data_IF_532100481933
#
_entry.id   IF_532100481933
#
_cell.length_a   1.000
_cell.length_b   1.000
_cell.length_c   1.000
_cell.angle_alpha   90.00
_cell.angle_beta   90.00
_cell.angle_gamma   90.00
#
_symmetry.space_group_name_H-M   'P 1'
#
loop_
_entity.id
_entity.type
_entity.pdbx_description
1 polymer ?
#
# COMPACT_ATOMS: atom_id res chain seq x y z
N UNK A 1 24.79 8.25 11.32
CA UNK A 1 25.86 7.11 10.75
C UNK A 1 24.06 6.89 10.01
N UNK A 2 24.45 5.89 8.85
CA UNK A 2 23.73 5.45 8.17
C UNK A 2 23.86 4.00 8.56
N UNK A 3 22.16 3.40 9.17
CA UNK A 3 21.92 1.84 9.52
C UNK A 3 20.61 1.26 8.54
N UNK A 4 21.33 0.06 8.62
CA UNK A 4 21.04 -0.88 7.35
C UNK A 4 18.80 -1.49 8.81
N UNK A 5 18.50 -1.29 8.55
CA UNK A 5 16.92 -1.79 8.84
C UNK A 5 16.26 -2.94 8.20
N UNK A 6 15.39 -3.58 8.73
CA UNK A 6 14.51 -4.60 8.26
C UNK A 6 13.18 -3.62 8.62
N UNK A 7 12.08 -3.66 8.01
CA UNK A 7 10.98 -3.35 7.92
C UNK A 7 9.94 -4.32 7.58
N UNK A 8 8.87 -4.29 8.92
CA UNK A 8 7.50 -5.41 8.25
C UNK A 8 6.28 -4.58 8.68
N UNK A 9 5.72 -4.50 7.86
CA UNK A 9 4.17 -3.86 8.36
C UNK A 9 3.09 -5.23 8.81
N UNK A 10 2.22 -4.22 9.53
CA UNK A 10 1.50 -5.50 10.51
C UNK A 10 -0.01 -5.36 9.43
N UNK A 11 0.04 -6.30 8.63
CA UNK A 11 -0.98 -5.85 7.86
C UNK A 11 -1.95 -6.85 8.22
N UNK A 12 -3.69 -6.88 8.17
CA UNK A 12 -4.45 -8.00 8.76
C UNK A 12 -5.03 -8.99 7.73
N UNK A 13 -4.61 -9.89 8.81
CA UNK A 13 -5.21 -11.33 7.61
C UNK A 13 -6.09 -11.66 8.73
N UNK A 14 -7.14 -10.93 6.86
CA UNK A 14 -8.95 -11.18 7.38
C UNK A 14 -9.26 -12.64 6.74
N UNK A 15 -8.03 -13.37 6.93
CA UNK A 15 -8.81 -15.35 6.64
C UNK A 15 -9.00 -15.84 8.15
N UNK A 16 -8.39 -15.27 9.11
CA UNK A 16 -7.95 -15.58 10.46
C UNK A 16 -8.84 -15.02 11.49
N UNK A 17 -9.71 -14.14 11.61
CA UNK A 17 -10.38 -13.57 12.02
C UNK A 17 -11.42 -14.25 13.37
N UNK A 18 -11.05 -13.54 14.38
CA UNK A 18 -12.21 -14.06 15.43
C UNK A 18 -13.51 -15.06 15.36
N UNK A 19 -14.31 -13.96 14.08
CA UNK A 19 -15.60 -14.32 13.42
C UNK A 19 -15.59 -13.68 12.70
N UNK A 20 -16.18 -14.99 11.40
CA UNK A 20 -16.21 -14.56 9.89
C UNK A 20 -17.83 -13.98 9.73
N UNK A 21 -18.15 -13.28 8.89
CA UNK A 21 -19.06 -12.82 8.40
C UNK A 21 -18.95 -11.36 7.80
N UNK A 22 -19.74 -10.59 7.10
CA UNK A 22 -19.55 -9.52 6.20
C UNK A 22 -19.65 -8.41 6.90
N UNK A 23 -20.29 -7.93 8.21
CA UNK A 23 -20.18 -7.04 8.87
C UNK A 23 -18.44 -7.02 9.17
N UNK A 24 -17.71 -8.09 10.06
CA UNK A 24 -16.54 -8.27 10.66
C UNK A 24 -15.90 -8.05 9.35
N UNK A 25 -15.96 -8.48 8.56
CA UNK A 25 -14.93 -8.92 7.49
C UNK A 25 -14.43 -7.48 6.47
N UNK A 26 -15.76 -6.68 6.85
CA UNK A 26 -15.99 -5.09 5.37
C UNK A 26 -16.06 -4.17 6.68
N UNK A 27 -16.46 -4.16 7.68
CA UNK A 27 -17.46 -2.55 8.59
C UNK A 27 -16.18 -2.93 9.84
N UNK A 28 -15.62 -4.16 10.50
CA UNK A 28 -15.08 -3.94 11.45
C UNK A 28 -13.31 -3.79 11.59
N UNK A 29 -13.09 -5.12 10.66
CA UNK A 29 -11.73 -6.00 10.78
C UNK A 29 -11.33 -4.73 9.45
N UNK A 30 -11.29 -3.44 9.13
CA UNK A 30 -10.87 -2.66 8.07
C UNK A 30 -9.57 -2.59 7.61
N UNK A 31 -8.56 -2.54 8.78
CA UNK A 31 -7.42 -2.18 8.71
C UNK A 31 -6.15 -3.15 8.93
N UNK A 32 -4.97 -3.57 8.88
CA UNK A 32 -3.83 -3.35 9.45
C UNK A 32 -3.16 -2.58 10.75
N UNK A 33 -2.51 -2.77 11.41
CA UNK A 33 -1.85 -1.95 12.71
C UNK A 33 -0.71 -1.79 12.86
N UNK A 34 -0.13 -0.70 12.79
CA UNK A 34 1.65 -0.52 13.06
C UNK A 34 2.52 -1.16 11.93
N UNK A 35 3.95 -1.00 12.88
CA UNK A 35 5.29 -1.57 11.53
C UNK A 35 6.03 -1.57 12.72
N UNK A 36 6.93 -2.87 12.46
CA UNK A 36 8.23 -3.24 13.14
C UNK A 36 9.40 -2.81 12.40
N UNK A 37 10.45 -1.83 13.44
CA UNK A 37 11.73 -2.01 12.51
C UNK A 37 12.98 -2.64 13.65
N UNK A 38 13.57 -2.70 12.49
CA UNK A 38 14.94 -3.50 13.82
C UNK A 38 15.97 -3.48 12.65
N UNK A 39 17.30 -3.26 13.27
CA UNK A 39 18.30 -3.16 12.76
C UNK A 39 19.16 -4.47 12.32
N UNK A 40 19.44 -4.37 10.61
CA UNK A 40 19.58 -5.83 10.46
C UNK A 40 21.17 -6.55 10.81
N UNK A 41 21.68 -5.32 11.47
CA UNK A 41 23.33 -5.66 12.12
C UNK A 41 23.48 -5.97 13.36
N UNK A 42 22.68 -5.90 13.98
CA UNK A 42 22.57 -6.17 15.65
C UNK A 42 21.29 -7.21 16.12
N UNK A 43 21.54 -7.65 17.45
CA UNK A 43 20.32 -8.48 17.99
C UNK A 43 20.89 -8.20 19.36
N UNK A 44 19.55 -8.72 20.19
CA UNK A 44 19.59 -8.73 21.54
C UNK A 44 19.54 -9.99 22.57
N UNK A 45 20.32 -10.04 23.24
CA UNK A 45 20.58 -11.10 24.44
C UNK A 45 19.59 -11.42 24.27
N UNK A 46 20.07 -13.31 24.06
CA UNK A 46 19.31 -14.34 23.48
C UNK A 46 19.26 -14.59 21.86
N UNK A 47 19.63 -13.86 21.74
CA UNK A 47 19.41 -14.04 19.61
C UNK A 47 18.45 -13.41 19.30
N UNK A 48 17.58 -12.68 20.02
CA UNK A 48 16.35 -12.24 19.25
C UNK A 48 16.67 -10.76 18.81
N UNK A 49 15.78 -10.36 17.74
CA UNK A 49 15.86 -9.27 17.31
C UNK A 49 15.63 -7.87 18.24
N UNK A 50 16.81 -6.95 18.00
CA UNK A 50 16.60 -5.76 18.52
C UNK A 50 15.55 -4.51 18.12
N UNK A 51 14.64 -4.21 18.63
CA UNK A 51 13.53 -3.31 17.65
C UNK A 51 13.88 -2.03 18.00
N UNK A 52 13.66 -1.35 17.23
CA UNK A 52 13.77 0.15 16.95
C UNK A 52 11.93 0.79 17.38
N UNK A 53 11.29 -0.12 16.50
CA UNK A 53 10.10 0.38 16.55
C UNK A 53 9.42 -1.23 16.73
N UNK A 54 8.64 -1.14 18.05
CA UNK A 54 7.94 -2.61 18.31
C UNK A 54 6.27 -2.00 19.25
N UNK A 55 5.37 -3.07 19.44
CA UNK A 55 4.29 -3.09 20.01
C UNK A 55 3.14 -2.84 19.41
N UNK A 56 1.83 -2.81 19.97
CA UNK A 56 0.88 -2.34 19.35
C UNK A 56 0.16 -1.71 20.68
N UNK A 57 -0.39 -0.40 20.78
CA UNK A 57 0.08 0.31 19.46
C UNK A 57 1.80 0.62 19.71
N UNK A 58 2.35 1.13 18.50
CA UNK A 58 3.91 1.31 18.44
C UNK A 58 3.93 2.30 19.56
N UNK A 59 5.75 1.41 19.95
CA UNK A 59 6.67 2.12 20.77
C UNK A 59 7.88 2.71 20.36
N UNK A 60 9.01 3.19 20.20
CA UNK A 60 9.75 3.86 19.39
C UNK A 60 10.91 4.21 20.67
N UNK A 61 12.18 3.97 20.35
CA UNK A 61 13.31 4.27 20.86
C UNK A 61 13.95 5.06 19.83
N UNK A 62 13.64 5.41 19.02
CA UNK A 62 14.40 6.78 18.17
C UNK A 62 13.34 7.30 17.93
N UNK A 63 13.77 8.65 18.18
CA UNK A 63 12.67 9.78 18.05
C UNK A 63 12.35 9.84 16.22
N UNK A 64 13.30 10.04 15.84
CA UNK A 64 13.35 9.95 13.99
C UNK A 64 12.54 8.70 13.78
N UNK A 65 11.65 7.96 14.25
CA UNK A 65 11.23 6.68 14.12
C UNK A 65 9.74 6.79 14.72
N UNK A 66 9.13 8.04 14.90
CA UNK A 66 8.31 7.89 15.37
C UNK A 66 7.10 7.60 14.75
N UNK A 67 5.82 6.96 14.76
CA UNK A 67 4.69 6.41 13.94
C UNK A 67 3.25 7.32 14.65
N UNK A 68 3.46 8.25 13.48
CA UNK A 68 1.70 8.97 13.54
C UNK A 68 0.64 8.67 13.42
N UNK A 69 0.67 7.77 12.11
CA UNK A 69 -0.41 7.14 11.65
C UNK A 69 0.07 5.63 11.21
N UNK A 70 -0.30 5.14 12.60
CA UNK A 70 0.12 3.11 12.37
C UNK A 70 -1.35 2.11 11.56
N UNK A 71 -2.09 3.08 11.12
CA UNK A 71 -3.45 2.07 10.10
C UNK A 71 -3.34 2.10 8.87
N UNK A 72 -3.10 0.83 8.34
CA UNK A 72 -2.49 0.27 6.84
C UNK A 72 -3.80 -0.43 6.47
N UNK A 73 -4.62 0.36 6.22
CA UNK A 73 -5.76 0.30 4.78
C UNK A 73 -5.36 -0.37 3.54
N UNK A 74 -3.87 -0.39 2.82
CA UNK A 74 -3.98 -0.06 1.55
C UNK A 74 -2.23 -0.78 2.06
N UNK A 75 -1.93 -1.86 1.65
CA UNK A 75 -0.96 -3.29 1.84
C UNK A 75 -0.39 -3.89 0.64
N UNK A 76 0.64 -4.66 0.73
CA UNK A 76 0.78 -6.00 -0.29
C UNK A 76 -0.20 -7.20 0.00
N UNK A 77 -0.21 -7.56 1.07
CA UNK A 77 -1.20 -8.43 1.39
C UNK A 77 -1.92 -9.15 0.15
N UNK A 78 -1.96 -10.47 -0.39
CA UNK A 78 -2.86 -10.94 -1.34
C UNK A 78 -3.76 -11.59 -0.76
N UNK A 79 -3.99 -11.61 1.08
CA UNK A 79 -5.55 -12.28 2.08
C UNK A 79 -6.17 -11.25 1.91
N UNK A 80 -5.84 -10.01 1.91
CA UNK A 80 -6.72 -8.95 1.82
C UNK A 80 -8.35 -8.88 0.99
N UNK A 81 -9.38 -8.84 1.53
CA UNK A 81 -10.77 -8.79 0.98
C UNK A 81 -10.39 -7.48 -0.09
N UNK A 82 -11.74 -7.77 -1.18
CA UNK A 82 -11.33 -6.79 -2.33
C UNK A 82 -11.79 -5.28 -2.16
N UNK A 83 -12.49 -5.12 -1.05
CA UNK A 83 -12.82 -3.94 -0.78
C UNK A 83 -13.19 -4.19 0.57
N UNK A 84 -13.50 -3.05 1.67
CA UNK A 84 -13.86 -2.69 2.90
C UNK A 84 -14.79 -1.54 3.13
N UNK A 85 -15.58 -1.55 4.10
CA UNK A 85 -16.13 -0.09 3.95
C UNK A 85 -16.04 0.76 5.41
N UNK A 86 -15.21 1.79 5.68
CA UNK A 86 -15.63 2.89 6.76
C UNK A 86 -16.19 3.64 6.88
N UNK A 87 -16.42 4.59 8.07
CA UNK A 87 -17.35 5.51 8.34
C UNK A 87 -19.04 5.24 8.29
N UNK A 88 -18.97 3.45 8.66
CA UNK A 88 -20.23 3.24 8.84
C UNK A 88 -21.08 3.24 9.98
N UNK A 89 -22.17 2.31 10.38
CA UNK A 89 -22.85 2.93 11.61
C UNK A 89 -22.20 1.71 13.14
N UNK A 90 -20.81 0.91 12.52
CA UNK A 90 -19.82 -0.07 12.91
C UNK A 90 -18.71 0.37 13.37
N UNK A 91 -18.45 0.69 14.62
CA UNK A 91 -16.82 1.58 14.87
C UNK A 91 -15.51 0.41 14.49
N UNK A 92 -14.84 0.77 13.62
CA UNK A 92 -13.76 0.09 13.26
C UNK A 92 -12.65 -0.63 14.57
N UNK A 93 -12.39 -1.95 14.25
CA UNK A 93 -11.41 -2.32 15.47
C UNK A 93 -10.05 -1.81 15.10
N UNK A 94 -9.40 -0.98 15.82
CA UNK A 94 -8.16 -0.50 15.94
C UNK A 94 -7.17 -1.71 16.16
N UNK A 95 -7.02 -1.76 17.49
CA UNK A 95 -6.37 -2.93 17.86
C UNK A 95 -6.40 -3.54 19.39
N UNK A 96 -5.70 -4.61 19.81
CA UNK A 96 -6.13 -5.45 21.13
C UNK A 96 -5.63 -4.63 22.39
N UNK A 97 -6.53 -4.05 23.19
CA UNK A 97 -6.12 -3.67 23.76
C UNK A 97 -5.39 -4.67 25.57
N UNK A 98 -5.92 -5.52 25.07
CA UNK A 98 -5.06 -7.25 26.69
C UNK A 98 -4.66 -7.88 25.43
N UNK A 99 -2.98 -8.50 25.71
CA UNK A 99 -3.04 -10.00 25.05
C UNK A 99 -3.96 -11.09 25.07
N UNK A 100 -5.10 -11.16 25.91
CA UNK A 100 -6.09 -12.17 25.50
C UNK A 100 -7.37 -11.34 24.60
N UNK A 101 -7.28 -10.99 24.30
CA UNK A 101 -7.79 -10.33 23.13
C UNK A 101 -9.67 -9.64 23.85
N UNK A 102 -9.64 -9.37 25.12
CA UNK A 102 -11.11 -9.25 25.48
C UNK A 102 -11.38 -7.95 25.14
N UNK A 103 -10.56 -7.22 24.61
CA UNK A 103 -10.99 -5.95 24.95
C UNK A 103 -10.19 -5.63 24.31
N UNK A 104 -11.01 -4.32 22.90
CA UNK A 104 -10.26 -3.99 21.47
C UNK A 104 -10.01 -2.12 21.73
N UNK A 105 -9.18 -1.57 21.47
CA UNK A 105 -9.42 -0.20 20.57
C UNK A 105 -10.65 0.18 19.47
N UNK A 106 -11.39 1.19 19.57
CA UNK A 106 -11.91 1.39 18.14
C UNK A 106 -11.73 2.63 17.79
N UNK A 107 -11.84 2.89 16.42
CA UNK A 107 -11.74 4.17 15.55
C UNK A 107 -12.77 4.33 14.16
N UNK A 108 -12.34 5.36 13.64
CA UNK A 108 -13.11 6.00 12.60
C UNK A 108 -12.04 6.08 11.63
N UNK A 109 -12.28 5.65 10.77
CA UNK A 109 -11.78 6.45 9.40
C UNK A 109 -11.68 7.83 9.20
N UNK A 110 -10.35 8.70 8.79
CA UNK A 110 -10.49 10.43 8.98
C UNK A 110 -9.94 10.64 7.52
N UNK A 111 -9.22 9.53 6.51
CA UNK A 111 -8.82 9.82 5.67
C UNK A 111 -9.44 10.46 4.25
N UNK A 112 -8.48 11.35 2.95
CA UNK A 112 -9.83 11.18 2.01
C UNK A 112 -10.15 10.38 1.10
N UNK A 113 -9.03 9.39 1.11
CA UNK A 113 -9.39 7.87 0.51
C UNK A 113 -10.90 7.34 0.31
N UNK A 114 -11.03 6.14 -0.60
CA UNK A 114 -12.54 5.46 -0.63
C UNK A 114 -13.65 6.72 -1.82
N UNK A 115 -14.11 5.54 -2.26
CA UNK A 115 -15.56 5.95 -2.47
C UNK A 115 -16.88 6.56 -1.67
N UNK A 116 -17.54 7.53 -1.06
CA UNK A 116 -18.88 7.80 -1.12
C UNK A 116 -19.87 6.77 -1.14
N UNK A 117 -20.24 6.01 -0.79
CA UNK A 117 -21.62 5.08 -1.37
C UNK A 117 -22.75 5.72 -0.36
N UNK A 118 -22.90 6.84 -0.19
CA UNK A 118 -24.36 7.19 0.76
C UNK A 118 -25.58 7.18 -0.36
N UNK A 119 -25.41 7.28 -1.54
CA UNK A 119 -26.54 6.88 -3.08
C UNK A 119 -26.86 5.61 -2.98
N UNK A 120 -28.11 5.41 -3.11
CA UNK A 120 -28.46 3.89 -3.63
C UNK A 120 -28.00 3.69 -4.80
N UNK A 121 -27.84 4.44 -6.04
CA UNK A 121 -27.24 4.48 -7.24
C UNK A 121 -25.73 3.66 -7.01
N UNK A 122 -25.25 4.20 -5.91
CA UNK A 122 -24.06 3.70 -5.93
C UNK A 122 -23.46 2.59 -5.25
N UNK A 123 -24.61 2.52 -4.10
CA UNK A 123 -25.01 1.15 -3.73
C UNK A 123 -25.12 0.02 -4.60
N UNK A 124 -25.98 0.01 -4.90
CA UNK A 124 -26.61 -0.84 -6.47
C UNK A 124 -25.26 -0.91 -7.40
N UNK A 125 -24.04 -0.16 -8.01
CA UNK A 125 -23.77 -0.17 -8.86
C UNK A 125 -22.29 -0.97 -7.98
N UNK A 126 -22.16 -0.88 -6.74
CA UNK A 126 -21.18 -1.40 -6.34
C UNK A 126 -21.33 -3.16 -5.55
N UNK A 127 -22.76 -3.15 -5.23
CA UNK A 127 -23.32 -4.79 -5.12
C UNK A 127 -23.41 -5.28 -6.52
N UNK A 128 -23.77 -5.06 -7.17
CA UNK A 128 -23.39 -5.84 -9.04
C UNK A 128 -22.00 -6.23 -9.34
N UNK A 129 -21.13 -5.16 -8.70
CA UNK A 129 -19.55 -5.26 -8.92
C UNK A 129 -19.27 -6.23 -8.22
N UNK A 130 -19.30 -6.53 -6.99
CA UNK A 130 -18.99 -7.50 -6.22
C UNK A 130 -19.53 -8.78 -5.69
N UNK A 131 -20.72 -8.71 -6.35
CA UNK A 131 -22.26 -9.66 -6.06
C UNK A 131 -22.31 -10.03 -4.83
N UNK A 132 -22.35 -8.66 -4.22
CA UNK A 132 -22.69 -8.50 -2.48
C UNK A 132 -23.86 -7.80 -2.39
N UNK A 133 -24.81 -8.48 -2.01
CA UNK A 133 -26.75 -8.18 -1.69
C UNK A 133 -25.84 -6.82 -0.85
N UNK A 134 -25.55 -7.67 0.45
CA UNK A 134 -25.36 -6.43 2.04
C UNK A 134 -25.15 -5.13 1.70
N UNK A 135 -24.75 -4.73 0.34
CA UNK A 135 -24.56 -3.22 0.35
C UNK A 135 -25.53 -2.20 0.04
N UNK A 136 -26.71 -3.11 -0.35
CA UNK A 136 -28.20 -2.77 -0.33
C UNK A 136 -28.93 -2.45 1.07
N UNK A 137 -28.41 -3.91 1.42
CA UNK A 137 -29.89 -4.13 2.13
C UNK A 137 -29.08 -3.74 3.72
N UNK A 138 -28.02 -3.42 3.95
CA UNK A 138 -27.92 -3.18 5.40
C UNK A 138 -27.89 -2.06 5.87
N UNK A 139 -28.42 -2.20 6.88
CA UNK A 139 -28.78 -0.95 7.75
C UNK A 139 -27.51 -0.13 8.53
N UNK A 140 -26.39 -0.91 8.15
CA UNK A 140 -25.09 -0.51 9.11
C UNK A 140 -24.39 0.56 8.26
N UNK A 141 -24.61 0.59 6.68
CA UNK A 141 -24.18 2.36 6.12
C UNK A 141 -24.86 3.39 6.34
N UNK A 142 -24.48 4.36 6.29
CA UNK A 142 -24.44 5.46 6.78
C UNK A 142 -24.28 6.33 4.99
N UNK A 143 -24.85 7.50 5.44
CA UNK A 143 -24.46 8.52 4.16
C UNK A 143 -23.44 8.43 3.70
N UNK A 144 -22.48 8.88 5.03
CA UNK A 144 -21.20 9.12 5.16
C UNK A 144 -20.22 8.10 4.81
N UNK A 145 -20.55 6.79 4.71
CA UNK A 145 -19.93 5.97 4.62
C UNK A 145 -19.16 6.00 3.35
N UNK A 146 -17.76 5.10 3.03
CA UNK A 146 -16.83 5.36 1.93
C UNK A 146 -16.42 3.85 1.96
N UNK A 147 -16.25 3.56 0.46
CA UNK A 147 -15.88 1.91 0.01
C UNK A 147 -14.20 2.50 -0.83
N UNK A 148 -13.31 2.07 0.38
CA UNK A 148 -12.08 1.70 0.05
C UNK A 148 -11.78 0.20 -0.58
N UNK A 149 -11.22 0.36 -1.89
CA UNK A 149 -10.91 -0.64 -2.67
C UNK A 149 -9.76 -0.79 -3.74
N UNK A 150 -9.68 -1.69 -4.54
CA UNK A 150 -8.04 -1.79 -4.75
C UNK A 150 -7.24 -1.85 -3.83
N UNK A 151 -6.96 -2.30 -2.59
CA UNK A 151 -6.00 -2.41 -1.45
C UNK A 151 -4.90 -2.82 -1.71
N UNK A 152 -4.89 -3.93 -2.40
CA UNK A 152 -3.17 -3.93 -2.95
C UNK A 152 -2.83 -3.45 -3.66
N UNK A 153 -1.67 -2.79 -3.11
CA UNK A 153 -0.47 -1.39 -3.51
C UNK A 153 -0.22 -1.84 -5.21
N UNK A 154 0.57 -3.41 -5.28
CA UNK A 154 0.67 -3.31 -6.77
C UNK A 154 -0.21 -3.10 -7.71
N UNK A 155 -1.42 -3.65 -7.49
CA UNK A 155 -2.80 -4.39 -8.17
C UNK A 155 -3.09 -2.57 -8.80
N UNK A 156 -3.18 -1.88 -7.55
CA UNK A 156 -3.60 -0.43 -7.61
C UNK A 156 -2.72 0.59 -8.59
N UNK A 157 -1.61 0.05 -8.23
CA UNK A 157 -0.51 0.78 -9.18
C UNK A 157 -0.84 0.21 -10.53
N UNK A 158 -0.55 -0.78 -10.69
CA UNK A 158 -0.71 -0.97 -12.32
C UNK A 158 -1.89 -1.10 -12.76
N UNK A 159 -3.31 -0.67 -12.39
CA UNK A 159 -4.13 -0.30 -12.83
C UNK A 159 -4.21 1.43 -13.02
N UNK A 160 -3.73 1.93 -12.38
CA UNK A 160 -3.26 3.36 -12.95
C UNK A 160 -2.63 3.76 -13.59
N UNK A 161 -1.45 2.70 -13.76
CA UNK A 161 -0.80 2.98 -15.04
C UNK A 161 0.23 2.15 -15.62
N UNK A 162 -0.59 1.45 -16.28
CA UNK A 162 -1.06 -0.11 -17.20
C UNK A 162 0.18 -0.16 -18.17
N UNK A 163 0.66 1.02 -18.45
CA UNK A 163 1.60 0.77 -19.82
C UNK A 163 3.37 0.79 -18.82
N UNK A 164 3.47 1.01 -17.74
CA UNK A 164 4.19 0.67 -16.91
C UNK A 164 4.63 -0.89 -16.29
N UNK A 165 5.81 -1.30 -16.40
CA UNK A 165 5.75 -2.99 -15.61
C UNK A 165 6.68 -1.98 -14.45
N UNK A 166 5.56 -2.84 -12.96
CA UNK A 166 6.23 -3.06 -11.88
C UNK A 166 7.18 -3.81 -11.14
N UNK A 167 7.74 -3.45 -10.15
CA UNK A 167 8.52 -4.46 -9.55
C UNK A 167 7.55 -5.09 -8.47
N UNK A 168 7.59 -6.53 -8.62
CA UNK A 168 6.42 -6.82 -7.03
C UNK A 168 7.48 -7.34 -5.83
N UNK A 169 8.24 -6.66 -5.47
CA UNK A 169 8.77 -6.15 -4.35
C UNK A 169 8.35 -4.69 -3.85
N UNK A 170 7.52 -4.32 -3.15
CA UNK A 170 7.42 -3.06 -3.05
C UNK A 170 7.81 -2.93 -1.58
N UNK A 171 8.68 -1.73 -1.58
CA UNK A 171 9.00 -1.89 -0.07
C UNK A 171 8.26 -0.04 0.87
N UNK A 172 8.46 -0.72 2.32
CA UNK A 172 7.41 0.43 3.14
C UNK A 172 8.62 1.34 3.86
N UNK A 173 8.29 2.72 3.76
CA UNK A 173 9.02 3.75 4.24
C UNK A 173 8.33 4.09 5.29
N UNK A 174 9.09 4.89 6.73
CA UNK A 174 8.19 6.08 7.35
C UNK A 174 8.59 7.49 6.87
N UNK A 175 7.87 8.27 6.60
CA UNK A 175 7.88 9.67 6.11
C UNK A 175 7.27 10.34 6.80
N UNK A 176 7.55 11.38 7.73
CA UNK A 176 6.69 12.55 8.33
C UNK A 176 5.89 11.58 9.12
N UNK A 177 5.95 10.55 10.34
CA UNK A 177 5.33 9.71 10.69
C UNK A 177 4.12 9.15 10.39
N UNK A 178 3.74 9.06 8.62
CA UNK A 178 3.42 7.99 8.28
C UNK A 178 4.17 6.87 7.08
N UNK A 179 3.16 6.30 7.04
CA UNK A 179 3.87 5.09 6.32
C UNK A 179 3.12 5.32 4.39
N UNK A 180 4.19 5.08 3.72
CA UNK A 180 4.83 4.85 2.06
C UNK A 180 5.10 3.70 1.62
N UNK A 181 4.42 3.30 0.51
CA UNK A 181 4.68 1.98 0.01
C UNK A 181 5.19 2.93 -1.04
N UNK A 182 6.63 2.08 -1.65
CA UNK A 182 7.41 2.83 -2.58
C UNK A 182 7.78 1.45 -3.48
N UNK A 183 7.57 1.71 -5.28
CA UNK A 183 7.27 0.78 -5.79
C UNK A 183 8.14 1.52 -7.05
N UNK A 184 8.82 0.35 -7.37
CA UNK A 184 9.90 0.62 -8.74
C UNK A 184 8.92 0.21 -9.94
N UNK A 185 9.07 1.02 -10.83
CA UNK A 185 8.48 1.01 -12.07
C UNK A 185 9.37 1.20 -13.21
N UNK A 186 9.59 0.15 -14.32
CA UNK A 186 9.97 0.37 -15.80
C UNK A 186 9.10 1.18 -16.97
N UNK A 187 9.81 1.29 -17.54
CA UNK A 187 9.86 1.46 -19.24
C UNK A 187 10.15 0.58 -20.01
N UNK A 188 9.89 -0.24 -20.54
CA UNK A 188 10.26 -1.46 -21.31
C UNK A 188 9.86 -1.54 -22.54
N UNK A 189 10.97 -1.65 -23.79
CA UNK A 189 10.66 -2.18 -25.13
C UNK A 189 11.27 -3.52 -25.74
N UNK A 190 11.02 -4.01 -26.31
CA UNK A 190 11.29 -5.07 -27.18
C UNK A 190 12.07 -4.79 -28.75
N UNK A 191 12.04 -3.13 -29.02
CA UNK A 191 12.18 -2.53 -30.18
C UNK A 191 13.33 -1.67 -30.43
N UNK A 192 13.99 -1.89 -29.25
CA UNK A 192 15.14 -0.68 -29.21
C UNK A 192 16.36 -0.97 -30.49
N UNK A 193 16.87 -0.18 -31.44
CA UNK A 193 17.01 -0.54 -32.38
C UNK A 193 18.41 -0.88 -32.01
N UNK A 194 19.38 -1.67 -32.72
CA UNK A 194 20.17 -2.10 -32.34
C UNK A 194 21.12 -2.46 -31.00
N UNK A 195 20.28 -2.91 -30.74
CA UNK A 195 20.54 -3.81 -29.51
C UNK A 195 19.74 -5.50 -29.10
N UNK A 196 20.82 -6.11 -28.29
CA UNK A 196 20.01 -7.41 -28.32
C UNK A 196 19.19 -7.68 -27.14
N UNK A 197 18.14 -9.25 -27.56
CA UNK A 197 17.42 -9.32 -26.49
C UNK A 197 17.94 -9.31 -25.16
N UNK A 198 17.26 -9.13 -24.07
CA UNK A 198 17.60 -9.28 -22.44
C UNK A 198 17.96 -10.88 -22.53
N UNK A 199 18.92 -11.14 -21.64
CA UNK A 199 18.69 -13.02 -20.88
C UNK A 199 17.88 -12.81 -20.30
N UNK A 200 16.87 -13.09 -20.12
CA UNK A 200 15.96 -13.30 -18.77
C UNK A 200 15.81 -14.70 -18.06
N UNK A 201 16.30 -16.04 -18.42
CA UNK A 201 16.84 -17.35 -18.06
C UNK A 201 16.53 -17.15 -16.79
N UNK A 202 17.07 -16.03 -16.27
CA UNK A 202 17.50 -15.87 -14.45
C UNK A 202 16.77 -14.65 -13.70
N UNK A 203 15.56 -14.37 -14.62
CA UNK A 203 14.11 -13.79 -13.73
C UNK A 203 13.61 -14.59 -13.41
N UNK A 204 13.27 -13.92 -11.78
CA UNK A 204 12.59 -14.72 -11.29
C UNK A 204 11.18 -14.88 -12.04
N UNK A 205 10.21 -15.56 -12.13
CA UNK A 205 8.47 -15.72 -12.89
C UNK A 205 7.49 -14.72 -11.94
N UNK A 206 7.93 -14.11 -10.98
CA UNK A 206 7.34 -13.35 -10.20
C UNK A 206 8.24 -11.56 -10.27
N UNK A 207 8.75 -11.82 -10.68
CA UNK A 207 9.48 -10.16 -11.05
C UNK A 207 8.56 -8.69 -11.48
N UNK A 208 7.24 -9.46 -12.23
CA UNK A 208 6.78 -8.64 -12.41
C UNK A 208 6.93 -8.10 -14.04
N UNK A 209 8.50 -8.10 -14.69
CA UNK A 209 9.21 -7.71 -15.54
C UNK A 209 8.08 -8.82 -16.71
N UNK A 210 8.65 -8.01 -18.04
CA UNK A 210 8.24 -8.70 -19.08
C UNK A 210 9.42 -10.13 -19.65
N UNK A 211 9.40 -11.42 -20.27
CA UNK A 211 10.32 -11.91 -20.53
C UNK A 211 11.00 -11.55 -22.03
N UNK A 212 10.93 -10.91 -22.89
CA UNK A 212 10.73 -10.66 -23.60
C UNK A 212 10.99 -8.77 -23.75
N UNK A 213 12.53 -8.25 -23.62
CA UNK A 213 13.05 -6.86 -23.65
C UNK A 213 14.33 -6.74 -24.29
N UNK A 214 14.70 -5.45 -24.91
CA UNK A 214 16.07 -4.88 -25.26
C UNK A 214 16.07 -3.37 -24.75
N UNK A 215 15.00 -3.10 -23.80
CA UNK A 215 15.28 -2.04 -23.60
C UNK A 215 14.36 -2.37 -21.97
N UNK A 216 15.32 -1.25 -21.01
CA UNK A 216 14.52 -1.05 -19.68
C UNK A 216 15.29 -0.27 -18.59
N UNK A 217 14.41 0.34 -18.29
CA UNK A 217 15.04 1.60 -17.14
C UNK A 217 13.63 1.56 -15.90
N UNK A 218 14.49 1.42 -14.99
CA UNK A 218 13.00 2.07 -13.71
C UNK A 218 13.43 3.44 -13.79
N UNK A 219 12.60 4.31 -14.34
CA UNK A 219 12.38 5.55 -14.82
C UNK A 219 11.42 6.06 -13.92
N UNK A 220 10.03 5.12 -12.67
CA UNK A 220 9.20 6.06 -12.09
C UNK A 220 9.14 5.34 -10.98
N UNK A 221 9.20 6.14 -9.74
CA UNK A 221 8.66 5.43 -8.68
C UNK A 221 7.26 5.92 -8.42
N UNK A 222 6.67 4.82 -7.49
CA UNK A 222 5.24 5.04 -7.42
C UNK A 222 5.27 5.16 -5.63
N UNK A 223 4.68 6.02 -5.09
CA UNK A 223 4.67 6.13 -3.57
C UNK A 223 3.27 6.31 -3.35
N UNK A 224 2.51 5.40 -2.47
CA UNK A 224 1.40 4.90 -2.01
C UNK A 224 1.35 5.41 -0.40
N UNK A 225 0.36 6.24 -0.32
CA UNK A 225 0.23 6.24 1.10
C UNK A 225 -0.61 4.93 1.84
N UNK A 226 -0.37 4.18 2.67
CA UNK A 226 -0.63 2.79 3.45
C UNK A 226 -2.38 2.93 4.32
N UNK A 227 -2.39 4.79 4.37
CA UNK A 227 -3.44 4.82 5.07
C UNK A 227 -4.74 5.12 4.16
N UNK A 228 -5.17 5.92 3.21
CA UNK A 228 -5.54 6.77 2.06
C UNK A 228 -5.18 6.45 0.95
N UNK A 229 -4.23 5.41 0.27
CA UNK A 229 -4.25 5.04 -0.83
C UNK A 229 -4.32 6.08 -1.92
N UNK A 230 -3.72 7.43 -1.61
CA UNK A 230 -3.44 8.36 -2.60
C UNK A 230 -2.16 7.95 -3.23
N UNK A 231 -2.08 8.04 -4.09
CA UNK A 231 -0.59 7.53 -5.56
C UNK A 231 -0.16 9.05 -5.72
N UNK A 232 1.53 8.71 -5.68
CA UNK A 232 1.80 9.77 -6.71
C UNK A 232 3.22 9.23 -7.34
N UNK A 233 3.09 9.55 -9.06
CA UNK A 233 4.40 8.70 -9.73
C UNK A 233 5.39 9.57 -10.23
N UNK A 234 6.28 9.12 -9.53
CA UNK A 234 7.84 10.72 -9.88
C UNK A 234 8.46 9.77 -10.41
N UNK A 235 8.61 10.89 -11.45
CA UNK A 235 10.18 10.70 -12.74
C UNK A 235 11.12 10.53 -12.07
N UNK A 236 11.91 9.67 -12.30
CA UNK A 236 13.60 9.44 -11.73
C UNK A 236 14.31 9.67 -12.59
N UNK A 237 14.35 8.98 -13.91
CA UNK A 237 14.72 9.32 -14.78
C UNK A 237 14.50 10.32 -15.91
N UNK A 238 14.72 11.03 -15.80
CA UNK A 238 14.39 12.25 -17.02
C UNK A 238 15.05 12.26 -18.29
N UNK A 239 15.93 11.48 -18.56
CA UNK A 239 16.54 11.08 -19.97
C UNK A 239 15.97 9.77 -20.42
N UNK A 240 14.93 9.04 -19.93
CA UNK A 240 14.16 8.45 -21.02
C UNK A 240 13.45 8.67 -21.41
N UNK A 241 13.94 8.48 -22.96
CA UNK A 241 12.52 8.54 -23.80
C UNK A 241 11.00 8.50 -24.18
N UNK A 242 11.14 6.97 -23.31
CA UNK A 242 9.97 6.83 -23.40
C UNK A 242 8.71 7.18 -22.34
N UNK A 243 9.75 7.58 -20.92
CA UNK A 243 9.02 8.26 -20.07
C UNK A 243 8.67 10.09 -20.79
N UNK A 244 9.58 10.25 -21.47
CA UNK A 244 9.26 11.41 -22.01
C UNK A 244 7.98 11.54 -22.79
N UNK A 245 7.70 10.46 -23.71
CA UNK A 245 6.80 10.90 -23.96
C UNK A 245 5.33 10.05 -23.42
N UNK A 246 5.27 9.46 -22.32
CA UNK A 246 4.14 9.04 -21.27
C UNK A 246 3.95 9.90 -20.77
N UNK A 247 4.70 11.33 -20.30
CA UNK A 247 4.97 12.08 -19.82
C UNK A 247 3.60 13.20 -20.73
N UNK A 248 4.29 13.31 -21.83
CA UNK A 248 3.69 14.28 -23.20
C UNK A 248 1.93 13.46 -22.79
N UNK A 249 1.69 12.26 -23.38
CA UNK A 249 0.31 11.76 -23.24
C UNK A 249 -0.30 12.17 -22.18
N UNK A 250 0.04 11.41 -20.92
CA UNK A 250 -0.77 11.98 -19.46
C UNK A 250 0.42 13.26 -18.82
N UNK A 251 0.05 14.02 -19.06
CA UNK A 251 0.57 15.51 -18.41
C UNK A 251 0.22 15.43 -17.06
N UNK A 252 -0.58 14.85 -16.51
CA UNK A 252 -1.26 14.96 -14.86
C UNK A 252 -1.03 13.58 -14.33
N UNK A 253 -0.43 12.91 -14.57
CA UNK A 253 0.04 11.49 -14.00
C UNK A 253 1.16 11.55 -13.11
N UNK A 254 2.52 12.44 -14.12
CA UNK A 254 3.38 12.27 -13.23
C UNK A 254 3.40 13.47 -12.97
N UNK A 255 4.66 13.44 -11.75
CA UNK A 255 5.30 14.09 -10.82
C UNK A 255 7.24 14.54 -11.26
N UNK A 256 7.19 15.62 -11.26
CA UNK A 256 9.04 15.76 -10.90
C UNK A 256 9.74 15.05 -9.52
N UNK A 257 10.74 14.26 -9.51
CA UNK A 257 11.21 13.65 -8.53
C UNK A 257 11.77 15.15 -7.41
N UNK A 258 11.93 16.18 -8.28
CA UNK A 258 12.10 17.40 -7.58
C UNK A 258 11.52 17.55 -6.20
N UNK A 259 9.69 17.34 -6.59
CA UNK A 259 8.81 17.80 -5.94
C UNK A 259 8.50 16.55 -4.77
N UNK A 260 9.27 15.50 -5.12
CA UNK A 260 9.33 14.88 -4.06
C UNK A 260 9.81 15.60 -2.60
N UNK A 261 9.06 15.35 -0.92
CA UNK A 261 10.32 15.82 -0.36
C UNK A 261 11.87 14.89 0.09
N UNK A 262 12.05 15.90 0.83
CA UNK A 262 13.57 15.63 1.55
C UNK A 262 13.50 13.78 1.73
N UNK A 263 12.98 13.74 2.89
CA UNK A 263 12.82 12.46 3.40
C UNK A 263 12.57 11.54 2.30
N UNK A 264 11.21 11.62 1.71
CA UNK A 264 11.56 10.91 0.51
C UNK A 264 12.56 10.64 -0.62
N UNK A 265 13.31 11.67 -0.90
CA UNK A 265 14.52 11.57 -2.05
C UNK A 265 15.10 10.68 -1.30
N UNK A 266 15.75 10.47 0.21
CA UNK A 266 16.91 10.05 1.10
C UNK A 266 16.28 8.16 1.00
N UNK A 267 15.10 7.87 0.03
CA UNK A 267 14.73 6.53 0.19
C UNK A 267 14.86 6.02 -1.24
N UNK A 268 15.43 7.20 -1.99
CA UNK A 268 15.44 6.60 -3.80
C UNK A 268 16.63 6.80 -4.41
#
# INVERSE_FOLDING_TARGET
ELTKVMVAARELDQTNLPAVGWVNERLQYTHGFGVVFSPANNVASQGQPDFYVKGVPATTTVTELEVEQPRIYFGESADSVEYVVVNSLQDEVDYPLSTEGQSVAYTNYSGDGGVGIGSFFRRLGFALRYGELNLLISNQLSDDSKLIMERNIVSRVKKAAPFLYTDNDPYLALIDGNLFWIIDMYTVSDKYPYAQPADTSRLNENSGLPINFNYLRNSVKAVVNAYDGTMNFYIVDENDPLMSAYNDIFPNLFSSKNEMSPELLDHI
#
